data_IF_083640368901
#
_entry.id   IF_083640368901
#
_cell.length_a   1.000
_cell.length_b   1.000
_cell.length_c   1.000
_cell.angle_alpha   90.00
_cell.angle_beta   90.00
_cell.angle_gamma   90.00
#
_symmetry.space_group_name_H-M   'P 1'
#
loop_
_entity.id
_entity.type
_entity.pdbx_description
1 polymer ?
#
# COMPACT_ATOMS: atom_id res chain seq x y z
N UNK A 1 -7.65 22.35 0.46
CA UNK A 1 -6.53 21.99 0.68
C UNK A 1 -5.52 21.47 -0.81
N UNK A 2 -6.65 20.58 -1.59
CA UNK A 2 -6.18 20.21 -2.91
C UNK A 2 -5.83 21.68 -4.23
N UNK A 3 -6.29 22.31 -4.19
CA UNK A 3 -5.63 23.92 -4.92
C UNK A 3 -4.74 24.15 -4.95
N UNK A 4 -4.03 23.97 -3.60
CA UNK A 4 -2.71 24.53 -3.02
C UNK A 4 -1.46 23.60 -3.98
N UNK A 5 -1.89 22.29 -3.72
CA UNK A 5 -0.98 21.22 -4.61
C UNK A 5 -0.35 21.28 -6.04
N UNK A 6 -2.09 21.82 -6.67
CA UNK A 6 -2.22 21.37 -7.73
C UNK A 6 -1.54 22.70 -8.53
N UNK A 7 -1.51 24.05 -7.81
CA UNK A 7 -1.31 25.32 -8.70
C UNK A 7 0.47 24.71 -8.37
N UNK A 8 1.32 24.30 -7.18
CA UNK A 8 2.70 24.24 -6.99
C UNK A 8 2.80 23.52 -7.88
N UNK A 9 2.54 22.04 -8.45
CA UNK A 9 2.94 21.38 -9.63
C UNK A 9 2.75 21.74 -10.47
N UNK A 10 1.76 22.96 -11.23
CA UNK A 10 2.01 23.57 -12.90
C UNK A 10 3.03 24.88 -12.67
N UNK A 11 3.11 25.35 -11.56
CA UNK A 11 4.30 25.96 -11.80
C UNK A 11 5.62 25.50 -11.60
N UNK A 12 6.28 24.06 -10.46
CA UNK A 12 7.39 23.53 -11.56
C UNK A 12 7.23 22.70 -12.76
N UNK A 13 5.89 22.24 -13.24
CA UNK A 13 5.87 21.83 -14.79
C UNK A 13 6.36 23.18 -15.42
N UNK A 14 5.20 24.38 -15.47
CA UNK A 14 5.87 25.25 -16.24
C UNK A 14 7.49 25.91 -15.94
N UNK A 15 8.33 25.40 -15.37
CA UNK A 15 9.92 25.67 -15.33
C UNK A 15 10.58 24.14 -15.95
N UNK A 16 10.09 23.43 -16.19
CA UNK A 16 10.68 22.41 -17.23
C UNK A 16 11.36 21.41 -16.23
N UNK A 17 10.46 20.92 -15.77
CA UNK A 17 10.89 19.85 -14.56
C UNK A 17 10.99 18.28 -16.13
N UNK A 18 11.90 17.69 -15.68
CA UNK A 18 11.45 16.03 -16.39
C UNK A 18 10.86 14.85 -15.83
N UNK A 19 10.62 15.50 -14.67
CA UNK A 19 9.91 14.10 -14.15
C UNK A 19 9.22 14.60 -12.71
N UNK A 20 8.28 14.47 -11.84
CA UNK A 20 7.35 14.64 -10.93
C UNK A 20 7.53 13.63 -9.64
N UNK A 21 8.00 13.35 -8.81
CA UNK A 21 7.75 13.14 -7.53
C UNK A 21 6.68 13.29 -6.89
N UNK A 22 5.72 12.04 -6.68
CA UNK A 22 4.66 11.62 -6.62
C UNK A 22 4.62 12.09 -4.71
N UNK A 23 3.82 12.84 -4.11
CA UNK A 23 3.08 12.64 -2.81
C UNK A 23 2.74 11.80 -2.25
N UNK A 24 2.88 11.46 -1.12
CA UNK A 24 2.21 10.39 -0.23
C UNK A 24 1.32 10.38 -0.60
N UNK A 25 0.28 11.44 -0.19
CA UNK A 25 -1.34 11.36 -0.04
C UNK A 25 -1.89 11.04 -1.73
N UNK A 26 -2.60 9.71 -1.31
CA UNK A 26 -3.60 9.49 -2.63
C UNK A 26 -4.51 9.87 -3.45
N UNK A 27 -5.09 10.69 -2.85
CA UNK A 27 -6.45 11.70 -3.27
C UNK A 27 -5.32 12.91 -4.22
N UNK A 28 -4.16 13.25 -3.35
CA UNK A 28 -3.27 14.26 -4.32
C UNK A 28 -2.64 13.54 -5.52
N UNK A 29 -2.35 12.29 -5.18
CA UNK A 29 -1.26 11.56 -5.91
C UNK A 29 -2.09 11.25 -7.45
N UNK A 30 -3.64 10.82 -7.54
CA UNK A 30 -4.46 10.66 -7.99
C UNK A 30 -4.70 12.05 -9.33
N UNK A 31 -4.49 13.34 -8.71
CA UNK A 31 -4.81 14.85 -9.57
C UNK A 31 -3.10 14.54 -10.26
N UNK A 32 -1.97 14.64 -9.41
CA UNK A 32 -0.49 14.40 -9.97
C UNK A 32 -0.49 13.45 -11.24
N UNK A 33 -1.26 11.88 -11.08
CA UNK A 33 -1.30 11.57 -11.93
C UNK A 33 -2.34 11.69 -13.38
N UNK A 34 -3.30 12.62 -13.17
CA UNK A 34 -4.07 12.91 -14.57
C UNK A 34 -2.90 13.72 -15.43
N UNK A 35 -2.57 14.42 -14.73
CA UNK A 35 -1.54 16.02 -15.15
C UNK A 35 -0.31 15.21 -15.46
N UNK A 36 0.17 14.12 -15.42
CA UNK A 36 1.27 13.29 -15.76
C UNK A 36 0.91 12.33 -16.89
N UNK A 37 -0.21 12.08 -16.96
CA UNK A 37 -0.96 11.49 -18.12
C UNK A 37 -1.28 12.87 -19.17
N UNK A 38 -1.64 13.30 -18.85
CA UNK A 38 -1.87 14.83 -19.73
C UNK A 38 -0.78 15.38 -20.78
N UNK A 39 0.05 15.21 -19.77
CA UNK A 39 1.23 15.82 -20.70
C UNK A 39 2.95 15.08 -20.91
N UNK A 40 2.39 14.26 -20.46
CA UNK A 40 3.44 12.90 -20.85
C UNK A 40 5.02 13.19 -19.99
N UNK A 41 5.08 13.32 -18.90
CA UNK A 41 5.43 13.98 -17.61
C UNK A 41 5.82 12.66 -16.78
N UNK A 42 6.80 11.91 -16.46
CA UNK A 42 7.14 10.51 -15.82
C UNK A 42 6.50 11.25 -14.09
N UNK A 43 6.03 10.57 -13.84
CA UNK A 43 5.42 10.49 -12.02
C UNK A 43 6.28 8.81 -11.71
N UNK A 44 6.44 9.26 -10.55
CA UNK A 44 7.51 8.66 -9.37
C UNK A 44 7.03 8.86 -8.38
N UNK A 45 6.08 7.56 -7.80
CA UNK A 45 5.47 7.33 -6.70
C UNK A 45 6.41 6.09 -5.70
N UNK A 46 6.19 6.59 -4.08
CA UNK A 46 6.45 5.44 -3.11
C UNK A 46 5.81 5.00 -2.48
N UNK A 47 4.19 5.22 -2.43
CA UNK A 47 3.08 4.93 -1.44
C UNK A 47 2.77 3.45 -1.88
N UNK A 48 1.79 2.77 -0.97
CA UNK A 48 1.61 1.83 -1.29
C UNK A 48 -0.24 2.23 -2.07
N UNK A 49 0.00 1.51 -3.10
CA UNK A 49 -1.25 1.44 -3.86
C UNK A 49 -1.62 0.31 -4.08
N UNK A 50 -2.66 0.44 -4.05
CA UNK A 50 -4.00 -0.65 -3.92
C UNK A 50 -4.70 -0.86 -5.54
N UNK A 51 -4.57 -0.12 -6.57
CA UNK A 51 -5.51 0.31 -7.82
C UNK A 51 -5.10 -1.19 -8.57
N UNK A 52 -5.35 -2.02 -8.60
CA UNK A 52 -5.32 -3.02 -9.78
C UNK A 52 -5.05 -2.10 -11.00
N UNK A 53 -4.84 -1.12 -11.81
CA UNK A 53 -4.55 -0.46 -12.58
C UNK A 53 -3.56 -0.01 -12.99
N UNK A 54 -3.16 -0.59 -14.49
CA UNK A 54 -1.66 0.02 -14.40
C UNK A 54 -1.87 1.25 -14.88
N UNK A 55 -0.79 2.37 -14.26
CA UNK A 55 -0.95 3.64 -14.75
C UNK A 55 0.02 4.05 -16.18
N UNK A 56 -0.61 4.49 -16.63
CA UNK A 56 0.78 5.37 -17.41
C UNK A 56 1.39 6.45 -17.23
N UNK A 57 2.52 7.12 -17.42
CA UNK A 57 3.44 7.68 -17.19
C UNK A 57 3.74 7.46 -15.93
N UNK A 58 3.87 6.58 -15.08
CA UNK A 58 4.16 6.29 -13.56
C UNK A 58 4.47 5.16 -13.11
N UNK A 59 5.45 5.21 -12.39
CA UNK A 59 6.66 4.00 -11.52
C UNK A 59 6.11 4.43 -10.36
N UNK A 60 5.39 3.17 -9.69
CA UNK A 60 5.79 2.76 -7.78
C UNK A 60 6.56 2.19 -7.65
N UNK A 61 7.54 2.50 -6.64
CA UNK A 61 8.80 2.26 -6.02
C UNK A 61 8.83 1.26 -4.80
N UNK A 62 7.53 1.44 -4.52
CA UNK A 62 6.78 1.09 -3.38
C UNK A 62 6.72 -0.27 -3.86
N UNK A 63 7.44 -1.55 -2.28
CA UNK A 63 7.67 -2.30 -2.65
C UNK A 63 6.22 -3.40 -2.78
N UNK A 64 6.23 -4.26 -3.63
CA UNK A 64 5.25 -5.21 -3.80
C UNK A 64 4.64 -5.59 -2.32
N UNK A 65 3.03 -5.81 -1.92
CA UNK A 65 2.73 -5.85 -0.71
C UNK A 65 2.76 -7.35 -0.58
N UNK A 66 2.41 -8.52 -2.13
CA UNK A 66 2.92 -9.80 -1.26
C UNK A 66 3.98 -10.31 -1.48
N UNK A 67 5.24 -9.32 -2.08
CA UNK A 67 6.51 -9.47 -1.63
C UNK A 67 7.10 -8.77 0.05
N UNK A 68 6.49 -7.86 0.36
CA UNK A 68 6.58 -7.52 1.82
C UNK A 68 5.97 -8.26 2.74
N UNK A 69 4.92 -8.90 2.57
CA UNK A 69 4.25 -9.51 3.16
C UNK A 69 5.62 -11.25 3.42
N UNK A 70 5.71 -11.52 2.22
CA UNK A 70 6.55 -12.85 2.16
C UNK A 70 8.09 -12.48 2.98
N UNK A 71 8.73 -11.60 2.79
CA UNK A 71 9.79 -10.66 3.54
C UNK A 71 9.61 -10.97 5.06
N UNK A 72 8.54 -10.49 5.53
CA UNK A 72 8.29 -10.83 6.69
C UNK A 72 7.65 -12.31 7.48
N UNK A 73 7.91 -12.91 7.07
CA UNK A 73 7.41 -14.26 6.93
C UNK A 73 8.90 -14.74 6.94
N UNK A 74 9.58 -14.29 6.14
CA UNK A 74 10.86 -14.76 6.22
C UNK A 74 11.42 -14.88 7.18
N UNK A 75 11.61 -13.17 7.63
CA UNK A 75 12.13 -12.58 9.22
C UNK A 75 11.72 -13.30 10.00
N UNK A 76 10.21 -14.12 10.59
CA UNK A 76 9.55 -14.11 11.73
C UNK A 76 10.05 -15.93 11.71
N UNK A 77 10.61 -16.64 10.42
CA UNK A 77 11.04 -17.79 10.47
C UNK A 77 12.24 -17.90 10.89
N UNK A 78 13.15 -17.09 10.18
CA UNK A 78 14.65 -16.84 10.90
C UNK A 78 14.92 -16.63 12.07
N UNK A 79 14.28 -15.66 12.36
CA UNK A 79 14.24 -15.17 14.22
C UNK A 79 13.62 -16.54 15.34
N UNK A 80 13.04 -17.12 14.26
CA UNK A 80 12.18 -18.34 15.63
C UNK A 80 11.30 -17.86 16.52
N UNK A 81 10.15 -16.64 15.88
CA UNK A 81 9.40 -15.75 16.96
C UNK A 81 8.33 -16.90 16.78
N UNK A 82 7.30 -16.92 17.94
CA UNK A 82 6.29 -18.32 18.01
C UNK A 82 5.19 -17.34 18.08
N UNK A 83 5.02 -16.06 18.09
CA UNK A 83 3.88 -15.47 18.32
C UNK A 83 4.48 -14.41 17.47
N UNK A 84 3.15 -13.41 16.62
CA UNK A 84 3.26 -12.02 16.36
C UNK A 84 1.69 -11.76 16.35
N UNK A 85 1.91 -10.31 16.58
CA UNK A 85 0.55 -9.27 16.38
C UNK A 85 0.60 -8.41 15.33
N UNK A 86 -0.40 -8.56 14.31
CA UNK A 86 -0.54 -7.59 13.00
C UNK A 86 -1.21 -6.17 13.46
N UNK A 87 -1.06 -5.53 13.69
CA UNK A 87 -1.76 -4.04 14.13
C UNK A 87 -1.80 -3.75 12.68
N UNK A 88 -3.48 -3.41 12.61
CA UNK A 88 -3.85 -2.61 10.94
C UNK A 88 -4.84 -1.55 11.12
N UNK A 89 -4.59 -0.93 10.37
CA UNK A 89 -6.11 0.45 10.72
C UNK A 89 -6.92 -0.47 9.54
N UNK A 90 -8.46 0.27 9.82
CA UNK A 90 -9.55 -0.38 9.15
C UNK A 90 -9.85 -0.27 7.82
N UNK A 91 -9.34 1.26 6.96
CA UNK A 91 -9.52 1.70 5.78
C UNK A 91 -8.88 0.75 5.08
N UNK A 92 -7.77 -0.04 5.22
CA UNK A 92 -6.96 -0.97 4.45
C UNK A 92 -7.97 -2.61 4.26
N UNK A 93 -9.01 -2.69 4.08
CA UNK A 93 -9.57 -4.01 4.58
C UNK A 93 -9.47 -4.83 3.26
N UNK A 94 -8.93 -3.88 2.21
CA UNK A 94 -8.59 -5.02 0.41
C UNK A 94 -7.28 -5.59 0.87
N UNK A 95 -6.65 -5.45 1.97
CA UNK A 95 -4.83 -6.13 2.09
C UNK A 95 -5.34 -7.25 2.66
N UNK A 96 -6.37 -8.10 2.89
CA UNK A 96 -6.17 -9.20 3.40
C UNK A 96 -5.51 -10.58 2.54
N UNK A 97 -4.87 -10.25 1.92
CA UNK A 97 -4.27 -11.06 0.78
C UNK A 97 -2.82 -10.85 1.26
N UNK A 98 -2.31 -9.98 2.05
CA UNK A 98 -0.52 -10.12 2.20
C UNK A 98 -0.40 -10.85 3.17
N UNK A 99 -1.76 -11.05 3.95
CA UNK A 99 -1.59 -12.05 5.19
C UNK A 99 -1.52 -13.88 5.11
N UNK A 100 -2.04 -14.08 3.77
CA UNK A 100 -2.38 -15.23 3.52
C UNK A 100 -1.41 -16.14 2.72
N UNK A 101 -0.22 -15.08 2.75
CA UNK A 101 0.92 -16.05 2.76
C UNK A 101 1.81 -16.43 4.40
N UNK A 102 1.65 -16.42 5.59
CA UNK A 102 2.02 -17.11 7.12
C UNK A 102 1.25 -18.12 7.24
N UNK A 103 1.51 -19.57 6.14
CA UNK A 103 1.67 -20.55 7.01
C UNK A 103 2.27 -21.18 8.22
N UNK A 104 2.49 -21.93 9.12
CA UNK A 104 1.19 -22.72 9.88
C UNK A 104 1.40 -23.38 10.49
N UNK A 105 0.38 -23.07 11.88
CA UNK A 105 0.13 -24.75 11.92
C UNK A 105 -1.29 -24.76 12.65
N UNK A 106 -2.38 -25.37 12.23
CA UNK A 106 -3.31 -25.99 13.00
C UNK A 106 -4.45 -25.44 13.29
N UNK A 107 -4.12 -23.87 13.88
CA UNK A 107 -5.48 -23.65 15.24
C UNK A 107 -6.11 -21.96 14.59
N UNK A 108 -6.56 -21.85 13.83
CA UNK A 108 -7.94 -20.95 13.28
C UNK A 108 -8.98 -21.41 13.08
N UNK A 109 -9.79 -22.71 13.59
CA UNK A 109 -10.69 -23.64 13.27
C UNK A 109 -11.88 -22.99 12.89
N UNK A 110 -12.33 -23.02 11.07
CA UNK A 110 -13.59 -22.66 10.79
C UNK A 110 -14.24 -21.50 10.89
N UNK A 111 -13.89 -20.77 9.97
CA UNK A 111 -14.97 -19.94 9.15
C UNK A 111 -14.58 -18.91 8.23
N UNK A 112 -14.00 -18.99 6.79
CA UNK A 112 -14.60 -17.74 6.00
C UNK A 112 -15.54 -17.75 4.88
N UNK A 113 -16.60 -18.49 5.19
CA UNK A 113 -17.52 -18.23 4.16
C UNK A 113 -18.50 -17.44 3.88
N UNK A 114 -18.96 -16.60 3.16
CA UNK A 114 -18.86 -15.66 1.70
C UNK A 114 -18.99 -14.56 1.66
N UNK A 115 -19.42 -14.04 2.71
CA UNK A 115 -19.89 -12.85 2.93
C UNK A 115 -19.47 -11.73 4.89
N UNK A 116 -18.66 -11.15 4.16
CA UNK A 116 -18.09 -9.74 5.00
C UNK A 116 -18.61 -10.10 6.23
N UNK A 117 -18.01 -10.53 7.28
CA UNK A 117 -18.07 -10.18 9.27
C UNK A 117 -17.09 -10.19 9.36
N UNK A 118 -17.28 -8.78 9.54
CA UNK A 118 -17.72 -7.66 10.32
C UNK A 118 -17.10 -7.73 11.66
N UNK A 119 -16.31 -7.20 12.22
CA UNK A 119 -15.63 -6.70 13.23
C UNK A 119 -13.97 -7.01 13.12
N UNK A 120 -13.23 -6.55 12.00
CA UNK A 120 -12.11 -6.63 12.42
C UNK A 120 -11.22 -6.16 13.96
N UNK A 121 -11.41 -7.27 14.83
CA UNK A 121 -11.34 -6.92 16.38
C UNK A 121 -9.39 -7.39 16.12
N UNK A 122 -8.70 -6.32 16.64
CA UNK A 122 -7.03 -6.67 16.79
C UNK A 122 -6.94 -7.06 18.00
N UNK A 123 -6.37 -8.29 17.93
CA UNK A 123 -5.83 -8.77 18.71
C UNK A 123 -4.33 -8.68 19.35
N UNK A 124 -3.82 -7.68 20.16
CA UNK A 124 -2.74 -8.14 21.45
C UNK A 124 -2.12 -8.98 21.82
N UNK A 125 -0.96 -9.63 21.57
CA UNK A 125 -0.28 -10.87 22.50
C UNK A 125 1.13 -10.25 22.40
N UNK A 126 1.84 -9.81 23.37
CA UNK A 126 3.48 -9.88 23.47
C UNK A 126 4.44 -11.15 23.34
N UNK A 127 5.54 -11.09 23.00
CA UNK A 127 6.92 -12.06 23.11
C UNK A 127 8.04 -11.72 23.42
N UNK A 128 8.52 -11.57 24.64
CA UNK A 128 9.61 -11.47 25.24
C UNK A 128 9.99 -10.09 25.44
#
# INVERSE_FOLDING_TARGET
MLFFFLSTACNLISSGVAAIFGPNDPMIGAHIQSLSDSLDIPHIESRLDLEPDVKDCSVNLHPDPQVTGKSMRDLVQYLNWSRIAVLYQDDICEYADVSRGIPSKQTYRQSLNPKIASNCEVSFVWTK
#
